data_IF_531828036620
#
_entry.id   IF_531828036620
#
_cell.length_a   1.000
_cell.length_b   1.000
_cell.length_c   1.000
_cell.angle_alpha   90.00
_cell.angle_beta   90.00
_cell.angle_gamma   90.00
#
_symmetry.space_group_name_H-M   'P 1'
#
loop_
_entity.id
_entity.type
_entity.pdbx_description
1 polymer ?
#
# COMPACT_ATOMS: atom_id res chain seq x y z
N UNK A 1 3.37 -1.89 0.50
CA UNK A 1 4.47 -2.41 1.80
C UNK A 1 3.79 -2.99 2.40
N UNK A 2 4.71 -3.83 3.18
CA UNK A 2 4.68 -4.69 4.29
C UNK A 2 5.38 -4.61 5.72
N UNK A 3 4.99 -4.97 6.25
CA UNK A 3 5.38 -4.92 7.84
C UNK A 3 5.53 -6.37 9.09
N UNK A 4 6.64 -6.88 8.79
CA UNK A 4 6.81 -7.85 9.55
C UNK A 4 6.15 -7.95 10.90
N UNK A 5 6.61 -7.15 11.65
CA UNK A 5 6.18 -7.33 13.19
C UNK A 5 4.50 -7.10 13.39
N UNK A 6 3.99 -6.43 12.44
CA UNK A 6 2.48 -6.04 12.65
C UNK A 6 1.85 -7.21 11.43
N UNK A 7 2.57 -8.00 11.15
CA UNK A 7 1.58 -9.27 9.92
C UNK A 7 1.10 -8.20 8.85
N UNK A 8 0.89 -6.82 8.60
CA UNK A 8 0.26 -6.25 7.98
C UNK A 8 0.91 -5.42 6.74
N UNK A 9 0.08 -5.12 5.85
CA UNK A 9 0.56 -4.64 4.26
C UNK A 9 -0.78 -3.45 4.84
N UNK A 10 0.46 -2.25 3.66
CA UNK A 10 -0.05 -0.87 3.40
C UNK A 10 -0.37 -0.76 2.35
N UNK A 11 -1.26 0.13 1.22
CA UNK A 11 -1.04 0.52 -0.13
C UNK A 11 -1.08 2.25 0.45
N UNK A 12 -0.87 3.08 -0.53
CA UNK A 12 -0.84 4.36 -0.66
C UNK A 12 0.15 5.26 -1.70
N UNK A 13 -0.13 6.44 -1.64
CA UNK A 13 0.08 7.59 -2.61
C UNK A 13 1.51 7.83 -1.73
N UNK A 14 2.37 7.85 -2.21
CA UNK A 14 3.63 8.64 -1.66
C UNK A 14 4.27 9.61 -2.86
N UNK A 15 4.09 11.17 -2.76
CA UNK A 15 5.21 12.15 -3.59
C UNK A 15 6.57 11.12 -2.80
N UNK A 16 7.34 11.46 -3.64
CA UNK A 16 8.91 10.88 -3.18
C UNK A 16 9.51 10.97 -1.98
N UNK A 17 10.13 10.52 -1.71
CA UNK A 17 10.66 10.23 -0.37
C UNK A 17 10.44 10.50 0.80
N UNK A 18 9.95 11.71 1.40
CA UNK A 18 9.87 11.94 2.51
C UNK A 18 8.66 11.13 3.86
N UNK A 19 7.63 10.72 2.87
CA UNK A 19 6.57 9.35 3.20
C UNK A 19 6.94 8.54 3.43
N UNK A 20 8.11 7.74 2.54
CA UNK A 20 8.38 6.54 2.21
C UNK A 20 9.31 6.18 3.26
N UNK A 21 10.85 7.40 3.28
CA UNK A 21 11.54 6.95 4.19
C UNK A 21 11.08 7.23 6.04
N UNK A 22 9.73 7.74 5.94
CA UNK A 22 9.00 7.52 7.31
C UNK A 22 8.80 6.56 7.69
N UNK A 23 7.91 5.50 6.85
CA UNK A 23 7.49 4.09 6.71
C UNK A 23 8.57 3.11 6.93
N UNK A 24 9.55 3.69 6.17
CA UNK A 24 10.99 2.72 6.17
C UNK A 24 11.40 2.20 7.80
N UNK A 25 11.68 4.16 8.29
CA UNK A 25 12.28 4.09 9.79
C UNK A 25 11.66 3.56 10.44
N UNK A 26 10.13 2.87 10.14
CA UNK A 26 9.28 2.36 11.16
C UNK A 26 9.16 0.79 11.29
N UNK A 27 10.08 0.49 10.08
CA UNK A 27 10.02 -0.58 10.06
C UNK A 27 8.95 -1.57 8.61
N UNK A 28 8.79 -0.56 7.70
CA UNK A 28 8.10 -1.06 7.07
C UNK A 28 8.85 -0.99 5.45
N UNK A 29 8.60 -2.64 4.72
CA UNK A 29 9.18 -2.49 3.87
C UNK A 29 8.31 -2.39 2.14
N UNK A 30 9.43 -1.79 1.33
CA UNK A 30 8.75 -1.16 -0.22
C UNK A 30 8.70 -3.30 -0.69
N UNK A 31 7.67 -3.51 -1.06
CA UNK A 31 7.41 -4.26 -1.76
C UNK A 31 6.91 -4.28 -2.94
N UNK A 32 6.18 -3.07 -3.61
CA UNK A 32 6.04 -2.95 -4.46
C UNK A 32 5.60 -1.37 -4.76
N UNK A 33 5.49 -0.66 -6.43
CA UNK A 33 5.62 0.59 -6.79
C UNK A 33 5.22 1.06 -8.26
N UNK A 34 4.22 1.90 -8.36
CA UNK A 34 3.90 2.44 -9.19
C UNK A 34 3.87 4.04 -9.85
N UNK A 35 4.55 4.36 -10.86
CA UNK A 35 4.91 5.40 -10.86
C UNK A 35 3.63 5.88 -12.18
N UNK A 36 2.79 6.86 -11.69
CA UNK A 36 1.76 7.74 -12.08
C UNK A 36 2.55 9.11 -12.80
N UNK A 37 2.02 9.71 -13.96
CA UNK A 37 2.47 10.92 -14.20
C UNK A 37 1.48 12.00 -13.69
N UNK A 38 0.21 11.61 -13.23
CA UNK A 38 -1.12 12.18 -12.61
C UNK A 38 -0.79 12.07 -11.67
N UNK A 39 -0.82 12.98 -10.32
CA UNK A 39 -1.61 12.81 -8.75
C UNK A 39 -2.91 12.28 -9.43
N UNK A 40 -3.92 12.85 -9.97
CA UNK A 40 -5.21 12.23 -9.82
C UNK A 40 -5.36 10.57 -9.97
N UNK A 41 -4.47 10.11 -10.93
CA UNK A 41 -4.82 8.67 -11.42
C UNK A 41 -4.02 7.86 -9.93
N UNK A 42 -3.44 7.84 -9.17
CA UNK A 42 -2.42 7.69 -8.05
C UNK A 42 -3.93 7.46 -7.09
N UNK A 43 -4.86 8.86 -7.21
CA UNK A 43 -5.59 8.86 -6.09
C UNK A 43 -6.68 8.23 -6.23
N UNK A 44 -7.30 8.22 -7.84
CA UNK A 44 -8.70 6.94 -8.36
C UNK A 44 -7.90 5.63 -7.79
N UNK A 45 -6.81 5.35 -8.09
CA UNK A 45 -6.23 4.16 -7.97
C UNK A 45 -6.12 3.57 -6.40
N UNK A 46 -5.61 4.23 -5.73
CA UNK A 46 -5.64 4.38 -4.22
C UNK A 46 -7.07 3.67 -3.27
N UNK A 47 -7.88 5.01 -4.00
CA UNK A 47 -9.57 4.91 -3.58
C UNK A 47 -10.40 3.34 -4.10
N UNK A 48 -10.18 3.06 -5.31
CA UNK A 48 -10.28 1.95 -6.07
C UNK A 48 -9.69 0.67 -5.30
N UNK A 49 -8.22 0.42 -4.81
CA UNK A 49 -8.20 -0.91 -4.14
C UNK A 49 -8.69 -0.53 -3.02
N UNK A 50 -8.80 0.30 -1.87
CA UNK A 50 -9.31 0.54 -0.73
C UNK A 50 -10.85 0.05 -0.93
N UNK A 51 -11.58 0.78 -1.77
CA UNK A 51 -12.76 -0.32 -1.79
C UNK A 51 -12.88 -1.79 -2.37
N UNK A 52 -12.14 -2.06 -3.08
CA UNK A 52 -12.17 -3.65 -3.62
C UNK A 52 -11.77 -4.00 -2.26
N UNK A 53 -10.74 -3.64 -1.45
CA UNK A 53 -10.47 -4.83 -0.02
C UNK A 53 -11.49 -4.36 1.08
N UNK A 54 -12.14 -3.74 1.10
CA UNK A 54 -13.09 -3.37 2.12
C UNK A 54 -14.19 -4.24 1.22
N UNK A 55 -14.78 -4.05 0.25
CA UNK A 55 -15.90 -4.69 -0.26
C UNK A 55 -15.73 -6.53 -0.17
N UNK A 56 -14.20 -6.61 0.06
CA UNK A 56 -14.18 -8.24 0.53
C UNK A 56 -14.44 -8.55 1.94
N UNK A 57 -14.66 -7.36 2.72
CA UNK A 57 -15.06 -7.45 4.12
C UNK A 57 -13.71 -7.45 4.78
N UNK A 58 -12.47 -7.30 4.24
CA UNK A 58 -11.39 -6.97 5.09
C UNK A 58 -11.24 -5.84 5.82
N UNK A 59 -11.02 -6.00 7.04
CA UNK A 59 -10.91 -5.25 8.33
C UNK A 59 -9.61 -3.83 8.13
N UNK A 60 -9.55 -2.94 8.92
CA UNK A 60 -8.55 -1.92 9.25
C UNK A 60 -7.52 -2.74 9.65
N UNK A 61 -6.30 -3.28 9.47
CA UNK A 61 -5.20 -3.63 10.30
C UNK A 61 -4.45 -2.79 11.31
N UNK A 62 -4.57 -1.70 11.68
CA UNK A 62 -3.96 -1.06 12.19
C UNK A 62 -4.90 0.08 12.54
N UNK A 63 -4.58 0.47 14.26
CA UNK A 63 -5.17 1.81 14.13
C UNK A 63 -4.74 3.27 14.20
N UNK A 64 -5.15 4.34 14.47
CA UNK A 64 -4.41 5.35 14.27
C UNK A 64 -3.06 5.75 15.13
N UNK A 65 -3.31 5.14 16.42
CA UNK A 65 -2.34 5.26 17.33
C UNK A 65 -0.97 4.31 16.79
N UNK A 66 -1.48 3.53 16.19
CA UNK A 66 0.04 2.67 15.52
C UNK A 66 0.42 3.14 14.69
N UNK A 67 -0.27 4.26 13.78
CA UNK A 67 0.33 5.01 12.35
C UNK A 67 0.66 6.38 12.87
N UNK A 68 1.69 6.70 13.18
CA UNK A 68 2.56 7.89 13.86
C UNK A 68 1.79 8.86 13.04
N UNK A 69 2.00 8.99 11.70
CA UNK A 69 1.98 9.47 10.23
C UNK A 69 0.92 9.57 9.54
N UNK A 70 -0.29 8.82 10.35
CA UNK A 70 -1.49 8.14 9.08
C UNK A 70 -1.36 7.34 8.41
N UNK A 71 -2.62 7.31 7.68
CA UNK A 71 -2.89 5.83 6.51
C UNK A 71 -3.63 4.76 7.03
N UNK A 72 -3.94 4.56 8.12
CA UNK A 72 -4.29 3.61 9.12
C UNK A 72 -5.56 2.85 8.03
N UNK A 73 -6.56 3.79 7.54
CA UNK A 73 -7.34 3.53 6.34
C UNK A 73 -6.91 2.27 5.35
N UNK A 74 -6.02 2.50 5.01
CA UNK A 74 -5.39 2.21 3.50
C UNK A 74 -4.34 0.71 3.88
N UNK A 75 -4.29 -0.15 5.61
CA UNK A 75 -3.98 -1.29 5.79
C UNK A 75 -5.03 -2.61 5.88
N UNK A 76 -4.32 -3.86 5.98
CA UNK A 76 -5.06 -5.15 6.05
C UNK A 76 -3.61 -5.99 6.51
N UNK A 77 -4.27 -6.94 7.68
CA UNK A 77 -3.70 -7.98 7.94
C UNK A 77 -3.29 -9.22 6.63
N UNK A 78 -1.95 -9.51 6.57
CA UNK A 78 -1.29 -10.50 5.43
C UNK A 78 -2.32 -11.96 5.82
N UNK A 79 -3.15 -11.95 6.73
CA UNK A 79 -4.12 -13.50 7.15
C UNK A 79 -5.17 -12.72 5.98
N UNK A 80 -5.20 -11.99 6.14
CA UNK A 80 -6.93 -11.50 5.47
C UNK A 80 -6.69 -11.50 3.97
N UNK A 81 -5.78 -10.57 3.65
CA UNK A 81 -5.52 -10.27 2.20
C UNK A 81 -3.79 -10.26 2.37
N UNK A 82 -3.77 -11.56 0.97
CA UNK A 82 -2.40 -11.16 0.30
C UNK A 82 -1.67 -10.22 -0.23
N UNK A 83 -0.35 -9.48 -0.04
CA UNK A 83 0.34 -8.77 -0.78
C UNK A 83 0.32 -9.65 -2.76
N UNK A 84 0.20 -10.81 -2.89
CA UNK A 84 0.47 -10.82 -4.14
C UNK A 84 -1.51 -10.78 -4.91
N UNK A 85 -2.34 -10.62 -4.20
CA UNK A 85 -3.67 -10.41 -4.81
C UNK A 85 -4.14 -9.22 -5.11
N UNK A 86 -3.41 -8.03 -3.96
CA UNK A 86 -3.62 -6.71 -3.98
C UNK A 86 -2.39 -6.37 -5.31
N UNK A 87 -1.27 -6.80 -5.52
CA UNK A 87 -0.58 -6.86 -7.08
C UNK A 87 -1.27 -7.23 -7.82
N UNK A 88 -1.75 -8.29 -7.78
CA UNK A 88 -2.71 -8.82 -9.47
C UNK A 88 -3.55 -7.73 -9.44
N UNK A 89 -4.23 -7.83 -8.84
CA UNK A 89 -5.56 -6.49 -8.91
C UNK A 89 -4.66 -5.09 -9.35
N UNK A 90 -3.99 -5.15 -9.02
CA UNK A 90 -3.09 -3.50 -9.26
C UNK A 90 -3.05 -3.62 -10.59
N UNK A 91 -2.04 -4.61 -10.79
CA UNK A 91 -1.73 -4.86 -12.44
C UNK A 91 -3.43 -5.36 -13.31
N UNK A 92 -3.78 -5.85 -12.99
CA UNK A 92 -4.94 -5.71 -13.72
C UNK A 92 -5.98 -4.68 -14.43
N UNK A 93 -5.86 -3.44 -12.97
CA UNK A 93 -6.24 -2.31 -13.68
C UNK A 93 -5.42 -1.20 -14.02
N UNK A 94 -4.20 -1.47 -13.94
CA UNK A 94 -3.28 -0.67 -14.63
C UNK A 94 -2.49 -1.02 -16.10
N UNK A 95 -2.95 -2.61 -16.25
CA UNK A 95 -1.77 -2.73 -17.50
C UNK A 95 -0.62 -3.17 -17.30
N UNK A 96 -0.08 -2.41 -15.80
CA UNK A 96 1.43 -2.30 -15.69
C UNK A 96 2.24 -3.55 -14.28
N UNK A 97 2.65 -3.66 -14.67
CA UNK A 97 4.05 -4.23 -13.54
C UNK A 97 4.43 -3.32 -12.88
N UNK A 98 4.60 -3.75 -11.60
CA UNK A 98 5.31 -2.50 -10.56
C UNK A 98 6.43 -2.39 -11.08
N UNK A 99 7.02 -1.19 -10.97
CA UNK A 99 8.54 -0.81 -10.96
C UNK A 99 9.74 -1.59 -10.41
N UNK A 100 10.82 -1.66 -11.08
CA UNK A 100 11.69 -2.42 -10.51
C UNK A 100 12.19 -2.36 -9.10
N UNK A 101 12.67 -3.25 -7.81
CA UNK A 101 13.26 -2.46 -6.80
C UNK A 101 14.53 -1.61 -7.25
N UNK A 102 14.17 -0.25 -6.49
CA UNK A 102 15.30 0.23 -6.36
C UNK A 102 16.43 -0.11 -5.70
N UNK A 103 17.56 -0.54 -6.11
CA UNK A 103 18.45 -0.72 -5.60
C UNK A 103 19.23 0.47 -4.92
N UNK A 104 19.24 0.95 -3.80
CA UNK A 104 20.04 2.10 -2.95
C UNK A 104 21.00 2.26 -3.62
#
# INVERSE_FOLDING_TARGET
MVHDGYQALKWGIANIDQRLTQHVSQGWQVAARWNFELTGDAWALERQIKAWVRGQGVPRALTADQMKYGGHTETAYLTDISLALIQAYVVSLTDRNPEPPQTA
#
